data_IF_077674190732
#
_entry.id   IF_077674190732
#
_cell.length_a   1.000
_cell.length_b   1.000
_cell.length_c   1.000
_cell.angle_alpha   90.00
_cell.angle_beta   90.00
_cell.angle_gamma   90.00
#
_symmetry.space_group_name_H-M   'P 1'
#
loop_
_entity.id
_entity.type
_entity.pdbx_description
1 polymer ?
#
# COMPACT_ATOMS: atom_id res chain seq x y z
N UNK A 1 -3.91 -13.37 -8.19
CA UNK A 1 -2.52 -13.66 -8.21
C UNK A 1 -2.24 -14.06 -9.68
N UNK A 2 -1.60 -13.46 -10.41
CA UNK A 2 -1.29 -13.86 -11.53
C UNK A 2 0.37 -13.67 -12.18
N UNK A 3 0.77 -14.36 -13.08
CA UNK A 3 2.34 -14.62 -13.27
C UNK A 3 2.09 -13.90 -14.99
N UNK A 4 1.87 -12.57 -15.31
CA UNK A 4 1.60 -12.26 -16.70
C UNK A 4 2.87 -11.93 -17.46
N UNK A 5 3.97 -11.62 -16.82
CA UNK A 5 5.44 -11.12 -17.40
C UNK A 5 6.39 -12.16 -17.55
N UNK A 6 6.64 -12.73 -16.36
CA UNK A 6 7.99 -13.55 -16.06
C UNK A 6 6.82 -14.78 -16.64
N UNK A 7 5.39 -14.98 -16.50
CA UNK A 7 5.30 -16.74 -17.10
C UNK A 7 5.97 -18.06 -16.71
N UNK A 8 6.33 -17.84 -15.79
CA UNK A 8 7.41 -18.74 -14.91
C UNK A 8 5.84 -19.24 -13.95
N UNK A 9 5.91 -20.78 -13.96
CA UNK A 9 4.49 -21.31 -12.60
C UNK A 9 4.83 -20.96 -11.51
N UNK A 10 4.59 -20.67 -10.37
CA UNK A 10 5.10 -20.46 -8.95
C UNK A 10 6.02 -19.24 -8.82
N UNK A 11 5.58 -18.07 -10.15
CA UNK A 11 6.34 -17.09 -9.21
C UNK A 11 5.27 -16.04 -10.09
N UNK A 12 4.78 -15.09 -8.82
CA UNK A 12 3.88 -14.26 -9.54
C UNK A 12 4.30 -13.22 -9.84
N UNK A 13 3.96 -11.69 -10.38
CA UNK A 13 4.30 -10.54 -10.88
C UNK A 13 3.14 -9.51 -10.51
N UNK A 14 2.04 -10.26 -10.49
CA UNK A 14 1.12 -9.12 -10.07
C UNK A 14 0.10 -9.73 -9.38
N UNK A 15 -0.22 -9.27 -8.00
CA UNK A 15 -1.34 -9.59 -6.96
C UNK A 15 -2.74 -8.53 -6.88
N UNK A 16 -3.69 -8.91 -6.69
CA UNK A 16 -4.79 -7.62 -6.78
C UNK A 16 -5.56 -8.70 -5.13
N UNK A 17 -5.43 -8.34 -4.33
CA UNK A 17 -6.40 -8.48 -3.20
C UNK A 17 -7.35 -7.40 -2.55
N UNK A 18 -8.43 -7.87 -1.93
CA UNK A 18 -9.21 -7.57 -1.25
C UNK A 18 -9.17 -7.67 0.13
N UNK A 19 -9.35 -7.21 1.39
CA UNK A 19 -9.26 -7.53 2.83
C UNK A 19 -10.58 -7.04 3.16
N UNK A 20 -11.22 -8.03 4.29
CA UNK A 20 -11.89 -7.08 5.35
C UNK A 20 -11.86 -7.47 6.91
N UNK A 21 -11.29 -6.61 7.32
CA UNK A 21 -11.26 -7.03 9.38
C UNK A 21 -12.78 -7.28 9.88
N UNK A 22 -12.68 -8.40 10.17
CA UNK A 22 -14.42 -8.82 10.72
C UNK A 22 -14.22 -7.88 12.23
N UNK A 23 -13.80 -7.88 12.50
CA UNK A 23 -13.86 -6.73 13.96
C UNK A 23 -14.09 -5.40 13.91
N UNK A 24 -13.09 -4.48 13.10
CA UNK A 24 -13.60 -3.42 13.28
C UNK A 24 -14.29 -2.88 11.65
N UNK A 25 -14.57 -3.57 10.82
CA UNK A 25 -15.02 -3.59 9.22
C UNK A 25 -14.30 -2.98 8.56
N UNK A 26 -13.11 -2.47 8.89
CA UNK A 26 -12.37 -2.06 7.99
C UNK A 26 -12.01 -2.67 6.36
N UNK A 27 -11.90 -1.88 5.51
CA UNK A 27 -11.68 -2.76 4.32
C UNK A 27 -10.42 -2.25 3.65
N UNK A 28 -9.67 -3.10 3.06
CA UNK A 28 -8.54 -2.38 1.91
C UNK A 28 -8.67 -3.12 0.92
N UNK A 29 -7.83 -2.49 -0.02
CA UNK A 29 -7.36 -2.72 -1.73
C UNK A 29 -6.11 -3.03 -1.60
N UNK A 30 -5.37 -3.91 -2.04
CA UNK A 30 -4.21 -3.92 -2.77
C UNK A 30 -3.66 -4.65 -3.79
N UNK A 31 -3.29 -3.75 -4.43
CA UNK A 31 -2.56 -4.12 -6.22
C UNK A 31 -0.93 -3.89 -5.64
N UNK A 32 -0.15 -4.77 -6.20
CA UNK A 32 1.28 -4.81 -5.69
C UNK A 32 1.25 -5.51 -7.53
N UNK A 33 2.54 -5.02 -7.73
CA UNK A 33 2.71 -5.43 -9.59
C UNK A 33 4.28 -5.38 -9.97
N UNK A 34 4.50 -5.67 -10.91
CA UNK A 34 5.99 -5.75 -11.27
C UNK A 34 5.97 -5.74 -13.24
N UNK A 35 4.16 -5.78 -13.03
CA UNK A 35 4.13 -5.21 -14.63
C UNK A 35 4.27 -3.48 -15.38
N UNK A 36 4.23 -2.61 -14.22
CA UNK A 36 4.46 -1.55 -14.30
C UNK A 36 5.22 -0.54 -15.28
N UNK A 37 5.43 0.31 -16.25
CA UNK A 37 6.76 0.87 -16.76
C UNK A 37 7.24 1.71 -15.94
N UNK A 38 7.09 2.06 -14.68
CA UNK A 38 7.73 2.84 -13.68
C UNK A 38 6.92 2.78 -12.44
N UNK A 39 8.33 3.11 -11.54
CA UNK A 39 7.70 2.63 -10.11
C UNK A 39 6.74 3.57 -9.59
N UNK A 40 5.86 2.52 -9.20
CA UNK A 40 4.15 3.44 -8.35
C UNK A 40 4.49 2.95 -7.21
N UNK A 41 3.77 3.98 -6.41
CA UNK A 41 2.86 3.77 -4.76
C UNK A 41 2.63 4.99 -4.93
N UNK A 42 0.90 4.36 -4.00
CA UNK A 42 -0.35 5.57 -3.35
C UNK A 42 -0.37 4.48 -2.30
N UNK A 43 -0.48 5.00 -1.47
CA UNK A 43 -1.50 4.86 -0.18
C UNK A 43 -2.40 6.01 0.70
N UNK A 44 -3.47 5.13 0.17
CA UNK A 44 -4.64 6.24 0.39
C UNK A 44 -5.44 5.48 1.63
N UNK A 45 -5.59 6.41 2.60
CA UNK A 45 -6.38 5.82 4.08
C UNK A 45 -7.02 6.81 4.02
N UNK A 46 -8.79 6.48 4.31
CA UNK A 46 -9.91 7.11 4.62
C UNK A 46 -10.58 6.86 5.57
N UNK A 47 -10.64 7.70 6.42
CA UNK A 47 -11.00 7.92 8.02
C UNK A 47 -12.20 8.62 7.93
N UNK A 48 -13.45 8.38 9.08
CA UNK A 48 -14.22 8.92 9.42
C UNK A 48 -14.48 10.85 9.07
N UNK A 49 -13.78 10.85 9.68
CA UNK A 49 -13.09 12.36 9.65
C UNK A 49 -12.10 13.27 8.84
N UNK A 50 -11.83 12.40 7.67
CA UNK A 50 -10.66 12.96 6.69
C UNK A 50 -10.13 11.78 6.21
N UNK A 51 -9.01 11.92 5.45
CA UNK A 51 -8.48 10.85 4.82
C UNK A 51 -6.75 11.41 4.27
N UNK A 52 -6.19 10.80 4.32
CA UNK A 52 -4.58 11.05 3.95
C UNK A 52 -4.36 10.58 2.44
N UNK A 53 -3.46 10.78 2.08
CA UNK A 53 -2.98 9.99 0.65
C UNK A 53 -1.41 10.31 0.45
N UNK A 54 -0.52 8.99 0.53
CA UNK A 54 0.98 9.32 0.40
C UNK A 54 0.91 8.84 -0.93
N UNK A 55 1.36 9.80 -2.05
CA UNK A 55 2.00 9.62 -3.84
C UNK A 55 3.68 9.65 -3.65
N UNK A 56 3.85 8.82 -4.34
CA UNK A 56 5.22 8.62 -4.79
C UNK A 56 6.14 7.76 -3.23
N UNK A 57 7.47 7.63 -3.14
CA UNK A 57 8.27 7.60 -2.26
C UNK A 57 9.73 8.06 -2.26
N UNK A 58 10.38 9.34 -1.39
CA UNK A 58 11.46 9.33 -1.54
C UNK A 58 12.43 8.39 -1.62
N UNK A 59 13.13 7.81 -2.64
CA UNK A 59 14.38 7.06 -2.94
C UNK A 59 15.28 7.84 -3.38
N UNK A 60 16.87 6.90 -2.75
CA UNK A 60 18.25 6.96 -3.04
C UNK A 60 17.96 6.92 -4.55
N UNK A 61 17.20 6.60 -4.87
CA UNK A 61 17.46 6.25 -6.63
C UNK A 61 16.62 6.64 -7.46
N UNK A 62 15.34 8.15 -6.74
CA UNK A 62 14.44 8.77 -7.78
C UNK A 62 13.51 7.95 -8.17
N UNK A 63 13.19 6.95 -8.40
CA UNK A 63 12.50 5.80 -9.58
C UNK A 63 11.10 6.19 -9.23
N UNK A 64 10.45 6.39 -8.10
CA UNK A 64 9.09 6.67 -7.27
C UNK A 64 8.75 8.12 -7.45
N UNK A 65 9.76 9.07 -8.14
CA UNK A 65 9.24 10.35 -8.12
C UNK A 65 8.81 10.93 -6.67
N UNK A 66 8.38 12.41 -7.05
CA UNK A 66 8.11 13.32 -6.25
C UNK A 66 7.32 12.86 -4.70
N UNK A 67 8.06 12.92 -3.05
CA UNK A 67 6.69 11.98 -1.81
C UNK A 67 6.60 13.61 -2.13
N UNK A 68 4.72 12.86 -1.76
CA UNK A 68 3.68 14.10 -1.40
C UNK A 68 2.70 13.07 -0.22
N UNK A 69 2.59 13.73 0.38
CA UNK A 69 1.39 13.40 1.55
C UNK A 69 0.52 14.81 1.10
N UNK A 70 -0.91 13.97 1.23
CA UNK A 70 -2.05 14.91 1.17
C UNK A 70 -2.87 14.66 2.65
N UNK A 71 -3.12 15.36 3.45
CA UNK A 71 -4.34 15.37 4.75
C UNK A 71 -5.71 16.35 4.03
N UNK A 72 -6.86 15.93 4.43
CA UNK A 72 -7.74 16.52 4.50
C UNK A 72 -8.64 15.98 5.64
N UNK A 73 -8.87 17.23 6.49
CA UNK A 73 -9.91 16.89 7.54
C UNK A 73 -11.62 17.62 7.30
N UNK A 74 -12.48 17.43 8.32
CA UNK A 74 -13.40 17.39 8.11
C UNK A 74 -14.57 17.40 6.68
N UNK A 75 -14.07 16.14 6.12
CA UNK A 75 -14.36 15.75 5.15
C UNK A 75 -16.24 15.63 5.08
N UNK A 76 -16.55 15.20 6.51
CA UNK A 76 -17.95 14.59 6.45
C UNK A 76 -19.43 16.02 6.60
N UNK A 77 -18.81 16.82 6.29
CA UNK A 77 -19.31 18.41 5.73
C UNK A 77 -20.23 19.06 4.40
N UNK A 78 -21.41 19.04 4.05
CA UNK A 78 -21.62 19.13 2.59
C UNK A 78 -21.40 20.88 2.44
N UNK A 79 -20.57 21.40 1.20
CA UNK A 79 -20.24 20.92 0.05
C UNK A 79 -19.54 19.77 0.16
N UNK A 80 -18.88 18.98 -0.54
CA UNK A 80 -17.95 17.60 -0.52
C UNK A 80 -16.50 18.65 -0.62
N UNK A 81 -15.25 18.23 -0.11
CA UNK A 81 -14.14 18.74 0.03
C UNK A 81 -14.17 18.55 -1.06
N UNK A 82 -13.06 20.54 -1.73
CA UNK A 82 -12.38 20.63 -2.84
C UNK A 82 -10.97 20.49 -2.49
N UNK A 83 -10.33 20.37 -3.79
CA UNK A 83 -8.98 20.54 -3.71
C UNK A 83 -7.97 21.88 -2.91
N UNK A 84 -8.52 22.78 -2.86
CA UNK A 84 -8.23 23.91 -1.92
C UNK A 84 -8.44 23.41 -0.59
N UNK A 85 -8.96 22.11 0.22
CA UNK A 85 -9.11 22.06 1.13
C UNK A 85 -8.07 21.26 1.70
N UNK A 86 -7.02 21.16 0.78
CA UNK A 86 -6.19 19.73 0.99
C UNK A 86 -4.71 20.42 1.63
N UNK A 87 -3.94 19.86 2.40
CA UNK A 87 -3.19 20.30 3.04
C UNK A 87 -1.97 19.49 2.50
N UNK A 88 -0.56 20.27 1.45
CA UNK A 88 -0.12 19.17 0.91
C UNK A 88 1.47 19.68 1.35
N UNK A 89 2.57 18.44 1.70
CA UNK A 89 3.51 18.01 2.36
C UNK A 89 4.27 17.35 1.31
N UNK A 90 5.53 18.15 1.14
CA UNK A 90 6.55 17.25 -0.45
C UNK A 90 8.01 16.94 1.02
N UNK A 91 8.33 16.02 0.31
CA UNK A 91 9.97 15.58 0.81
C UNK A 91 10.45 15.55 -0.23
N UNK A 92 11.97 16.24 -0.08
CA UNK A 92 12.83 16.17 -1.28
C UNK A 92 14.29 15.24 -0.67
N UNK A 93 14.17 14.93 0.64
CA UNK A 93 15.07 14.10 0.90
C UNK A 93 14.61 12.65 1.79
N UNK A 94 15.32 11.87 1.09
CA UNK A 94 15.48 10.45 1.96
C UNK A 94 16.20 9.99 3.02
N UNK A 95 15.38 10.82 4.13
CA UNK A 95 16.28 10.04 5.77
C UNK A 95 15.89 8.74 6.30
N UNK A 96 15.16 8.14 5.53
CA UNK A 96 14.59 6.70 6.21
C UNK A 96 15.78 5.79 6.51
N UNK A 97 16.75 5.67 6.01
CA UNK A 97 17.68 4.40 6.84
C UNK A 97 18.59 5.45 7.84
N UNK A 98 18.30 6.58 7.72
CA UNK A 98 19.19 7.06 8.88
C UNK A 98 18.28 7.45 10.49
N UNK A 99 17.07 7.58 10.25
CA UNK A 99 16.14 7.42 11.00
C UNK A 99 15.79 5.88 11.69
N UNK A 100 15.66 5.15 11.31
CA UNK A 100 15.56 3.52 11.32
C UNK A 100 16.78 3.19 11.97
N UNK A 101 18.05 3.50 11.72
CA UNK A 101 19.22 3.45 12.64
C UNK A 101 19.29 3.96 13.91
N UNK A 102 18.99 5.02 13.87
CA UNK A 102 18.84 5.94 14.54
C UNK A 102 18.10 5.42 16.11
N UNK A 103 16.25 5.01 15.49
CA UNK A 103 15.33 4.25 16.32
C UNK A 103 16.57 2.96 16.80
N UNK A 104 16.92 1.83 15.92
CA UNK A 104 17.24 0.76 16.30
C UNK A 104 18.60 1.15 17.26
N UNK A 105 19.21 2.42 17.13
CA UNK A 105 20.58 2.53 18.34
C UNK A 105 19.89 3.13 19.80
N UNK A 106 18.48 3.88 19.77
CA UNK A 106 18.14 4.13 20.72
C UNK A 106 17.21 3.05 21.51
N UNK A 107 16.80 1.91 21.42
CA UNK A 107 16.18 0.95 21.13
C UNK A 107 16.80 0.13 22.28
N UNK A 108 18.25 -0.13 21.79
CA UNK A 108 19.60 -0.85 22.43
C UNK A 108 19.79 0.24 23.87
N UNK A 109 20.38 1.28 23.35
CA UNK A 109 20.82 1.78 24.50
C UNK A 109 20.14 2.11 25.93
N UNK A 110 18.85 2.69 25.47
CA UNK A 110 18.02 2.65 26.65
C UNK A 110 16.93 1.79 27.03
N UNK A 111 17.06 0.85 26.34
CA UNK A 111 16.18 -0.76 26.54
C UNK A 111 14.53 -0.47 26.22
N UNK A 112 14.80 0.09 25.33
CA UNK A 112 13.18 0.86 24.58
C UNK A 112 12.66 -0.23 23.53
N UNK A 113 11.40 -0.75 23.34
CA UNK A 113 10.70 -1.50 22.56
C UNK A 113 10.12 -0.88 21.45
N UNK A 114 10.69 -1.65 20.22
CA UNK A 114 10.44 -1.15 19.02
C UNK A 114 9.16 -1.07 18.53
N UNK A 115 8.32 0.29 18.31
CA UNK A 115 7.28 0.43 18.28
C UNK A 115 6.89 0.58 16.65
N UNK A 116 8.15 0.49 16.04
CA UNK A 116 7.60 0.15 14.36
C UNK A 116 8.59 -0.69 14.04
N UNK A 117 8.20 -1.54 12.74
CA UNK A 117 9.30 -3.27 12.39
C UNK A 117 9.24 -3.35 12.92
N UNK A 118 8.45 -4.25 14.49
CA UNK A 118 9.19 -5.62 15.09
C UNK A 118 9.05 -6.49 14.46
N UNK A 119 9.14 -7.38 14.67
CA UNK A 119 9.46 -9.21 14.74
C UNK A 119 7.88 -9.42 14.57
N UNK A 120 7.14 -8.95 15.62
CA UNK A 120 5.63 -9.19 15.43
C UNK A 120 4.92 -8.33 14.25
N UNK A 121 5.41 -7.01 13.83
CA UNK A 121 4.59 -7.19 13.10
C UNK A 121 5.26 -7.65 11.40
N UNK A 122 6.38 -7.61 11.31
CA UNK A 122 6.84 -8.59 10.07
C UNK A 122 6.01 -9.82 10.05
N UNK A 123 5.93 -11.04 11.65
CA UNK A 123 5.28 -12.11 11.32
C UNK A 123 3.81 -12.21 10.84
N UNK A 124 3.18 -10.46 11.49
CA UNK A 124 1.48 -10.09 11.46
C UNK A 124 1.87 -10.13 9.50
N UNK A 125 2.62 -9.54 9.21
CA UNK A 125 2.47 -9.27 7.33
C UNK A 125 2.46 -10.79 6.57
N UNK A 126 4.14 -11.51 7.02
CA UNK A 126 3.74 -12.63 6.97
C UNK A 126 2.32 -13.81 6.52
N UNK A 127 1.97 -13.69 8.03
CA UNK A 127 0.65 -14.27 8.00
C UNK A 127 -0.71 -13.36 6.83
N UNK A 128 -0.46 -12.12 6.35
CA UNK A 128 -1.45 -11.81 5.69
C UNK A 128 -0.91 -12.57 4.21
N UNK A 129 0.39 -12.10 3.64
CA UNK A 129 0.51 -13.40 2.95
C UNK A 129 0.13 -14.28 2.55
N UNK A 130 0.23 -15.70 3.79
CA UNK A 130 0.28 -16.91 3.27
C UNK A 130 -1.59 -16.72 3.28
N UNK A 131 -2.50 -16.06 3.84
CA UNK A 131 -3.62 -15.85 3.40
C UNK A 131 -4.02 -15.45 2.37
N UNK A 132 -3.08 -14.63 1.72
CA UNK A 132 -3.09 -14.41 -0.14
C UNK A 132 -3.03 -15.47 -0.77
N UNK A 133 -2.36 -16.01 -0.88
CA UNK A 133 -1.81 -17.70 -1.63
C UNK A 133 -2.77 -18.35 -1.35
N UNK A 134 -3.20 -18.57 0.13
CA UNK A 134 -4.18 -19.90 0.70
C UNK A 134 -5.58 -19.81 -0.07
N UNK A 135 -6.07 -18.05 -0.23
CA UNK A 135 -7.03 -17.81 -0.73
C UNK A 135 -6.81 -18.15 -2.30
N UNK A 136 -6.17 -17.93 -3.46
CA UNK A 136 -6.01 -18.19 -4.38
C UNK A 136 -5.82 -19.29 -4.68
N UNK A 137 -5.23 -20.38 -3.72
CA UNK A 137 -5.42 -22.28 -3.55
C UNK A 137 -6.83 -22.66 -3.67
N UNK A 138 -7.67 -22.11 -2.54
CA UNK A 138 -9.06 -22.48 -2.77
C UNK A 138 -10.09 -21.78 -3.35
N UNK A 139 -9.90 -21.11 -4.75
CA UNK A 139 -10.63 -20.69 -5.79
C UNK A 139 -11.15 -20.00 -5.52
N UNK A 140 -10.82 -18.85 -6.73
CA UNK A 140 -11.79 -17.98 -6.85
C UNK A 140 -12.01 -18.70 -8.06
N UNK A 141 -13.21 -18.11 -8.50
CA UNK A 141 -13.95 -18.47 -9.69
C UNK A 141 -13.63 -17.30 -10.38
N UNK A 142 -12.78 -17.23 -11.25
CA UNK A 142 -12.70 -16.28 -12.13
C UNK A 142 -13.17 -15.98 -13.21
N UNK A 143 -14.11 -14.91 -12.79
CA UNK A 143 -14.94 -14.62 -13.34
C UNK A 143 -14.89 -14.02 -15.02
N UNK A 144 -14.48 -14.56 -16.02
CA UNK A 144 -14.24 -13.93 -17.29
C UNK A 144 -15.37 -13.72 -18.12
N UNK A 145 -15.28 -12.06 -17.95
CA UNK A 145 -16.05 -10.93 -19.01
C UNK A 145 -15.51 -11.28 -20.37
N UNK A 146 -16.47 -11.90 -21.05
CA UNK A 146 -15.96 -12.00 -22.68
C UNK A 146 -16.75 -10.44 -22.67
N UNK A 147 -16.07 -9.17 -23.15
CA UNK A 147 -16.39 -8.20 -23.54
C UNK A 147 -16.32 -8.70 -25.18
N UNK A 148 -17.50 -8.70 -26.12
CA UNK A 148 -18.12 -8.79 -27.19
C UNK A 148 -17.49 -7.58 -28.13
N UNK A 149 -16.26 -7.06 -28.25
CA UNK A 149 -16.48 -5.70 -29.37
C UNK A 149 -17.39 -6.51 -30.41
N UNK A 150 -18.31 -5.93 -30.65
CA UNK A 150 -19.01 -5.62 -31.99
C UNK A 150 -17.98 -4.86 -32.56
N UNK A 151 -17.16 -5.78 -33.66
CA UNK A 151 -16.72 -5.60 -35.11
C UNK A 151 -17.59 -4.44 -35.76
N UNK A 152 -17.52 -2.73 -35.75
CA UNK A 152 -18.12 -2.43 -36.79
C UNK A 152 -17.91 -2.28 -38.10
#
# INVERSE_FOLDING_TARGET
VSSLYWKQPGIEDNVFATMRNSKTGCVASLHSTMTQWRHLFSLEVFMEKGYIVLNSLKTSSNTYGKEELVVATNRSKAPAAIWEDEERFTYDLDCSWDDEITIFFDAIEKGMPIESGSSAHALDVMQLLDRIYENERHESETLYVDLHTKQA
#
